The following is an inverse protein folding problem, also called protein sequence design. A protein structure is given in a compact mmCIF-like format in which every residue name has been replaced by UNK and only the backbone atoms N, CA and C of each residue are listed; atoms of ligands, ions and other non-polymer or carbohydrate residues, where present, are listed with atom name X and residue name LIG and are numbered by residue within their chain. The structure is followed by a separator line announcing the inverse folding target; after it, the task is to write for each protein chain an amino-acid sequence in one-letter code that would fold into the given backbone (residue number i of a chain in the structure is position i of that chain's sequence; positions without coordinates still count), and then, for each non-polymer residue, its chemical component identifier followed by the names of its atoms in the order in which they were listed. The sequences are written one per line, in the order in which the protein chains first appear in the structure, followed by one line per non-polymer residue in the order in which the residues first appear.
data_IF_560450140343
#
_entry.id   IF_560450140343
#
_cell.length_a   1.000
_cell.length_b   1.000
_cell.length_c   1.000
_cell.angle_alpha   90.00
_cell.angle_beta   90.00
_cell.angle_gamma   90.00
#
_symmetry.space_group_name_H-M   'P 1'
#
loop_
_entity.id
_entity.type
_entity.pdbx_description
1 polymer ?
#
# COMPACT_ATOMS: atom_id res chain seq x y z
N UNK A 1 -4.93 -30.64 12.27
CA UNK A 1 -4.44 -31.87 11.52
C UNK A 1 -4.45 -31.52 10.15
N UNK A 2 -4.36 -30.80 9.28
CA UNK A 2 -4.43 -30.20 7.70
C UNK A 2 -2.95 -30.08 7.39
N UNK A 3 -2.21 -29.49 8.09
CA UNK A 3 -0.99 -29.34 8.10
C UNK A 3 0.18 -30.72 7.91
N UNK A 4 0.05 -31.73 8.92
CA UNK A 4 0.53 -32.88 8.54
C UNK A 4 0.15 -33.94 7.29
N UNK A 5 -1.19 -33.64 6.83
CA UNK A 5 -1.58 -34.38 5.07
C UNK A 5 -0.60 -33.47 4.18
N UNK A 6 -0.38 -32.59 4.58
CA UNK A 6 0.17 -31.76 2.90
C UNK A 6 2.12 -31.98 3.33
N UNK A 7 2.14 -32.13 4.17
CA UNK A 7 3.66 -32.46 4.28
C UNK A 7 3.78 -33.57 3.94
N UNK A 8 3.32 -34.85 4.24
CA UNK A 8 3.58 -36.04 3.82
C UNK A 8 3.14 -36.29 2.86
N UNK A 9 1.89 -35.94 1.64
CA UNK A 9 2.13 -35.86 0.50
C UNK A 9 3.46 -35.75 -0.14
N UNK A 10 3.52 -34.18 0.36
CA UNK A 10 5.06 -34.05 -0.37
C UNK A 10 6.34 -34.81 0.31
N UNK A 11 6.31 -35.20 1.11
CA UNK A 11 7.86 -36.01 1.14
C UNK A 11 7.29 -37.20 0.61
N UNK A 12 5.80 -38.34 0.05
CA UNK A 12 5.60 -39.11 -0.40
C UNK A 12 5.81 -38.81 -2.08
N UNK A 13 5.79 -37.50 -2.79
CA UNK A 13 6.14 -37.04 -3.99
C UNK A 13 7.42 -36.86 -4.39
N UNK A 14 8.32 -36.40 -3.73
CA UNK A 14 9.73 -36.72 -3.62
C UNK A 14 9.97 -38.18 -3.38
N UNK A 15 9.80 -38.59 -2.89
CA UNK A 15 10.24 -40.32 -2.35
C UNK A 15 10.10 -40.75 -3.71
N UNK A 16 8.52 -40.98 -4.78
CA UNK A 16 8.14 -41.60 -5.83
C UNK A 16 9.26 -41.12 -6.78
N UNK A 17 9.41 -39.48 -6.72
CA UNK A 17 10.45 -38.85 -7.77
C UNK A 17 11.78 -39.88 -7.30
N UNK A 18 12.57 -39.40 -6.55
CA UNK A 18 13.54 -40.10 -6.37
C UNK A 18 13.89 -41.63 -7.31
N UNK A 19 12.71 -42.60 -6.91
CA UNK A 19 12.80 -44.28 -6.90
C UNK A 19 12.92 -43.93 -8.15
N UNK A 20 12.05 -43.20 -9.20
CA UNK A 20 12.12 -42.90 -10.67
C UNK A 20 13.89 -42.77 -11.61
N UNK A 21 14.13 -41.64 -10.63
CA UNK A 21 15.22 -41.41 -10.94
C UNK A 21 16.13 -42.48 -10.83
N UNK A 22 16.09 -42.92 -9.85
CA UNK A 22 17.34 -44.06 -10.19
C UNK A 22 17.21 -45.64 -10.81
N UNK A 23 16.02 -45.48 -11.44
CA UNK A 23 15.83 -46.82 -12.67
C UNK A 23 15.76 -45.75 -14.18
N UNK A 24 15.79 -45.10 -14.37
CA UNK A 24 15.72 -44.67 -15.76
C UNK A 24 17.56 -44.17 -15.91
N UNK A 25 17.99 -44.57 -16.80
CA UNK A 25 19.34 -44.32 -17.78
C UNK A 25 19.41 -42.90 -17.63
N UNK A 26 20.16 -42.10 -17.04
CA UNK A 26 20.09 -40.93 -16.84
C UNK A 26 20.63 -39.95 -18.26
N UNK A 27 19.77 -39.91 -18.72
CA UNK A 27 18.98 -38.10 -19.94
C UNK A 27 19.70 -37.27 -19.40
N UNK A 28 20.84 -36.96 -19.74
CA UNK A 28 21.70 -35.96 -19.53
C UNK A 28 20.27 -34.30 -19.80
N UNK A 29 19.85 -34.34 -20.76
CA UNK A 29 19.12 -33.49 -21.32
C UNK A 29 17.76 -33.55 -20.96
N UNK A 30 17.25 -34.39 -20.61
CA UNK A 30 16.12 -34.14 -19.31
C UNK A 30 16.15 -33.45 -17.99
N UNK A 31 17.23 -34.15 -17.46
CA UNK A 31 17.75 -33.40 -16.39
C UNK A 31 17.96 -32.16 -16.23
N UNK A 32 18.77 -31.59 -17.50
CA UNK A 32 19.24 -30.14 -17.62
C UNK A 32 18.10 -29.44 -17.69
N UNK A 33 16.99 -29.55 -18.49
CA UNK A 33 15.75 -29.61 -18.61
C UNK A 33 14.64 -28.72 -17.28
N UNK A 34 14.77 -29.92 -16.41
CA UNK A 34 14.22 -30.15 -14.73
C UNK A 34 14.50 -28.96 -14.41
N UNK A 35 15.99 -28.99 -14.57
CA UNK A 35 16.98 -27.92 -13.70
C UNK A 35 16.49 -26.69 -13.69
N UNK A 36 16.51 -26.37 -14.72
CA UNK A 36 16.44 -24.99 -15.25
C UNK A 36 14.98 -24.27 -15.46
N UNK A 37 14.01 -25.45 -15.33
CA UNK A 37 12.44 -25.23 -14.94
C UNK A 37 12.47 -24.98 -13.72
N UNK A 38 13.03 -25.73 -12.76
CA UNK A 38 13.50 -25.39 -11.24
C UNK A 38 13.31 -24.02 -11.09
N UNK A 39 14.66 -23.67 -11.73
CA UNK A 39 15.68 -22.56 -11.47
C UNK A 39 14.54 -21.08 -12.06
N UNK A 40 13.72 -21.64 -13.35
CA UNK A 40 12.38 -20.45 -13.59
C UNK A 40 11.76 -20.23 -12.80
N UNK A 41 11.35 -21.55 -11.47
CA UNK A 41 9.90 -20.85 -10.76
C UNK A 41 10.66 -19.98 -9.31
N UNK A 42 11.84 -20.29 -9.36
CA UNK A 42 12.60 -19.26 -7.93
C UNK A 42 12.46 -17.72 -8.13
N UNK A 43 12.40 -16.92 -9.62
CA UNK A 43 12.59 -15.77 -10.04
C UNK A 43 11.33 -15.27 -9.58
N UNK A 44 10.31 -15.44 -8.98
CA UNK A 44 8.79 -14.49 -9.11
C UNK A 44 8.54 -14.46 -7.30
N UNK A 45 9.34 -14.51 -6.95
CA UNK A 45 8.91 -13.96 -5.43
C UNK A 45 9.53 -12.85 -5.37
N UNK A 46 9.31 -11.77 -5.86
CA UNK A 46 9.40 -10.30 -5.26
C UNK A 46 8.52 -9.82 -4.33
N UNK A 47 8.73 -10.38 -2.89
CA UNK A 47 7.81 -9.46 -2.10
C UNK A 47 8.00 -7.96 -2.09
N UNK A 48 7.07 -7.27 -2.73
CA UNK A 48 6.64 -5.93 -2.55
C UNK A 48 6.43 -5.42 -1.74
N UNK A 49 7.52 -5.12 -0.82
CA UNK A 49 7.80 -4.65 0.37
C UNK A 49 6.93 -2.97 -0.05
N UNK A 50 5.97 -3.33 1.38
CA UNK A 50 5.25 -2.12 1.46
C UNK A 50 5.60 -0.54 1.94
N UNK A 51 5.50 0.42 1.14
CA UNK A 51 5.88 1.47 1.34
C UNK A 51 4.84 2.02 2.69
N UNK A 52 5.97 2.75 3.71
CA UNK A 52 5.62 3.17 4.74
C UNK A 52 5.39 4.75 4.02
N UNK A 53 3.98 5.31 4.99
CA UNK A 53 3.84 7.07 4.70
C UNK A 53 5.36 7.52 5.62
N UNK A 54 5.57 8.19 4.78
CA UNK A 54 6.57 9.45 5.42
C UNK A 54 6.12 10.67 5.98
N UNK A 55 6.56 11.47 7.18
CA UNK A 55 6.29 12.47 7.42
C UNK A 55 7.80 13.31 7.14
N UNK A 56 7.72 14.11 6.17
CA UNK A 56 9.05 14.51 5.64
C UNK A 56 9.75 16.16 6.43
N UNK A 57 8.57 16.84 6.94
CA UNK A 57 8.97 18.30 7.30
C UNK A 57 7.57 18.34 8.47
N UNK A 58 7.66 18.66 9.60
CA UNK A 58 6.56 19.77 10.40
C UNK A 58 7.31 20.39 11.75
N UNK A 59 7.02 21.64 12.01
CA UNK A 59 7.18 22.25 12.98
C UNK A 59 7.66 21.92 13.99
N UNK A 60 6.37 21.30 14.87
CA UNK A 60 6.13 20.50 16.10
C UNK A 60 5.69 19.12 15.99
N UNK A 61 6.08 18.25 16.95
CA UNK A 61 6.16 16.65 16.87
C UNK A 61 5.78 16.74 18.48
N UNK A 62 4.69 15.66 18.49
CA UNK A 62 3.58 15.03 20.09
C UNK A 62 3.72 13.87 19.66
N UNK A 63 4.70 13.35 20.65
CA UNK A 63 4.27 12.20 20.91
C UNK A 63 3.89 11.59 22.20
N UNK A 64 3.20 12.49 23.09
CA UNK A 64 2.37 11.84 24.19
C UNK A 64 1.29 10.97 23.42
N UNK A 65 0.49 9.90 23.40
CA UNK A 65 0.04 9.00 23.16
C UNK A 65 -1.17 9.13 24.39
N UNK A 66 -1.09 9.92 25.48
CA UNK A 66 -2.25 10.02 26.51
C UNK A 66 -3.60 10.85 25.37
N UNK A 67 -3.58 11.73 24.86
CA UNK A 67 -4.47 12.44 24.19
C UNK A 67 -5.15 11.36 23.48
N UNK A 68 -4.55 11.31 22.11
CA UNK A 68 -4.73 10.30 20.83
C UNK A 68 -3.56 8.99 20.91
N UNK A 69 -3.87 7.71 21.59
CA UNK A 69 -3.54 6.50 21.70
C UNK A 69 -2.69 6.20 20.26
N UNK A 70 -1.91 5.60 20.08
CA UNK A 70 -1.08 5.22 19.04
C UNK A 70 -0.35 6.59 17.67
N UNK A 71 -1.04 7.46 18.00
CA UNK A 71 -0.58 8.43 17.26
C UNK A 71 0.48 9.30 17.67
N UNK A 72 1.23 9.71 16.33
CA UNK A 72 2.00 11.09 16.72
C UNK A 72 1.84 11.68 16.06
N UNK A 73 1.48 13.10 16.99
CA UNK A 73 0.83 14.63 16.59
C UNK A 73 1.82 15.32 15.63
N UNK A 74 1.73 15.74 14.90
CA UNK A 74 2.80 16.75 13.70
C UNK A 74 1.82 18.15 13.67
N UNK A 75 2.76 19.09 14.05
CA UNK A 75 1.94 20.53 13.72
C UNK A 75 2.44 21.47 13.16
N UNK A 76 2.01 21.92 12.40
CA UNK A 76 2.95 23.36 11.48
C UNK A 76 3.79 22.81 10.07
N UNK A 77 3.32 23.02 8.87
CA UNK A 77 3.64 23.13 7.56
C UNK A 77 4.09 21.94 7.30
N UNK A 78 3.27 20.58 7.74
CA UNK A 78 3.23 19.39 7.56
C UNK A 78 3.70 18.75 6.47
N UNK A 79 4.81 18.35 5.95
CA UNK A 79 4.52 17.41 4.88
C UNK A 79 4.60 15.81 5.13
N UNK A 80 3.89 15.02 3.81
CA UNK A 80 4.08 13.62 3.89
C UNK A 80 3.70 13.66 2.56
N UNK A 81 4.87 12.15 2.83
CA UNK A 81 4.73 11.55 1.31
C UNK A 81 4.53 10.02 1.65
N UNK A 82 3.80 9.50 0.63
CA UNK A 82 3.69 7.95 -0.06
C UNK A 82 3.60 7.81 -0.76
N UNK A 83 4.36 6.66 -1.52
CA UNK A 83 4.25 6.09 -2.97
C UNK A 83 3.97 7.47 -4.20
N UNK A 84 4.48 8.39 -4.48
CA UNK A 84 4.09 9.08 -4.72
C UNK A 84 2.75 10.55 -5.07
N UNK A 85 2.54 10.07 -3.88
CA UNK A 85 1.35 10.81 -3.48
C UNK A 85 2.47 12.00 -2.21
N UNK A 86 1.66 12.86 -2.63
CA UNK A 86 2.33 14.10 -1.48
C UNK A 86 0.97 14.66 -0.81
N UNK A 87 1.24 14.52 0.13
CA UNK A 87 0.41 15.62 0.95
C UNK A 87 0.83 17.02 2.15
N UNK A 88 0.05 18.43 2.08
CA UNK A 88 0.21 19.40 3.10
C UNK A 88 -0.77 19.45 4.06
N UNK A 89 -0.59 19.84 5.18
CA UNK A 89 -1.76 19.96 5.93
C UNK A 89 -1.14 20.60 7.18
N UNK A 90 -1.81 21.79 7.65
CA UNK A 90 -1.54 22.50 9.37
C UNK A 90 -1.50 21.43 10.32
N UNK A 91 -2.02 20.29 10.34
CA UNK A 91 -1.72 19.28 11.72
C UNK A 91 -2.05 17.46 10.89
N UNK A 92 -0.94 16.85 11.43
CA UNK A 92 -1.36 15.48 11.17
C UNK A 92 -1.12 14.35 12.13
N UNK A 93 -2.22 13.66 12.36
CA UNK A 93 -1.78 12.30 13.40
C UNK A 93 -1.77 11.12 12.25
N UNK A 94 -0.13 10.96 13.16
CA UNK A 94 0.25 9.34 11.91
C UNK A 94 0.51 8.13 13.25
N UNK A 95 -0.56 7.24 12.26
CA UNK A 95 -0.54 6.08 12.90
C UNK A 95 0.23 5.13 12.46
N UNK A 96 1.55 5.15 12.85
CA UNK A 96 2.82 4.48 12.33
C UNK A 96 2.70 2.88 11.82
N UNK A 97 2.15 2.73 12.99
CA UNK A 97 2.28 0.88 12.69
C UNK A 97 0.91 0.41 11.78
N UNK A 98 0.24 1.18 11.82
CA UNK A 98 -1.37 0.74 10.53
C UNK A 98 -1.00 1.81 9.41
N UNK A 99 0.07 2.07 9.48
CA UNK A 99 0.53 3.47 8.02
C UNK A 99 -0.46 3.78 7.53
N UNK A 100 -1.19 4.94 8.01
CA UNK A 100 -2.16 5.69 8.34
C UNK A 100 -2.15 7.09 9.09
N UNK A 101 -2.67 7.62 8.23
CA UNK A 101 -2.62 9.20 8.77
C UNK A 101 -4.30 10.04 8.30
N UNK A 102 -4.18 10.70 9.45
CA UNK A 102 -5.46 11.97 9.41
C UNK A 102 -4.56 13.30 9.60
N UNK A 103 -5.30 14.25 8.71
CA UNK A 103 -4.87 15.44 8.49
C UNK A 103 -5.95 16.25 8.23
N UNK A 104 -5.50 17.81 8.92
CA UNK A 104 -6.69 18.76 9.47
C UNK A 104 -5.69 20.08 9.00
N UNK A 105 -7.14 20.94 8.52
CA UNK A 105 -6.34 22.18 7.76
C UNK A 105 -5.90 21.99 6.71
N UNK A 106 -6.22 23.10 5.87
CA UNK A 106 -5.59 23.59 4.20
C UNK A 106 -4.97 22.13 3.92
N UNK A 107 -5.27 21.15 3.83
CA UNK A 107 -5.06 20.31 3.10
C UNK A 107 -5.14 19.97 2.08
N UNK A 108 -4.02 19.98 1.55
CA UNK A 108 -3.94 20.00 -0.27
C UNK A 108 -3.23 18.75 -0.02
N UNK A 109 -3.65 17.74 -1.07
CA UNK A 109 -2.88 16.42 -1.97
C UNK A 109 -2.56 16.78 -2.93
N UNK A 110 -1.58 15.78 -3.55
CA UNK A 110 -1.13 15.79 -5.16
C UNK A 110 -0.63 14.30 -5.34
N UNK A 111 -1.04 13.78 -6.37
CA UNK A 111 -0.69 12.34 -6.69
C UNK A 111 0.32 12.69 -8.49
N UNK A 112 1.73 12.61 -8.15
CA UNK A 112 2.49 13.60 -9.68
C UNK A 112 2.01 14.77 -9.95
N UNK A 113 2.05 14.91 -11.13
CA UNK A 113 1.79 16.05 -11.74
C UNK A 113 0.03 16.38 -12.12
N UNK A 114 -0.88 15.06 -12.11
CA UNK A 114 -2.04 14.64 -12.58
C UNK A 114 -2.96 15.00 -12.10
N UNK A 115 -3.12 14.54 -10.86
CA UNK A 115 -3.72 14.63 -9.57
C UNK A 115 -3.76 15.64 -8.63
N UNK A 116 -4.50 16.45 -8.27
CA UNK A 116 -4.33 17.73 -7.71
C UNK A 116 -6.15 17.77 -6.25
N UNK A 117 -5.94 17.52 -5.23
CA UNK A 117 -6.98 17.58 -4.35
C UNK A 117 -7.16 18.35 -2.91
N UNK A 118 -7.69 19.94 -2.90
CA UNK A 118 -7.86 20.19 -1.51
C UNK A 118 -9.04 20.33 -0.89
N UNK A 119 -8.75 20.23 0.32
CA UNK A 119 -9.95 19.86 1.54
C UNK A 119 -9.90 20.84 2.32
N UNK A 120 -10.50 20.44 3.69
CA UNK A 120 -10.35 20.81 5.24
C UNK A 120 -10.09 19.70 6.03
N UNK A 121 -10.38 18.74 5.88
CA UNK A 121 -9.94 17.04 6.54
C UNK A 121 -9.67 15.93 5.42
N UNK A 122 -8.41 15.31 5.69
CA UNK A 122 -8.61 14.03 5.08
C UNK A 122 -7.65 12.86 5.67
N UNK A 123 -8.09 11.40 5.34
CA UNK A 123 -7.68 10.56 5.75
C UNK A 123 -7.03 9.60 4.88
N UNK A 124 -5.81 9.19 5.04
CA UNK A 124 -5.47 8.67 3.82
C UNK A 124 -4.25 6.97 4.73
N UNK A 125 -4.83 6.12 4.16
CA UNK A 125 -4.23 4.73 4.54
C UNK A 125 -3.78 4.20 3.35
N UNK A 126 -1.99 3.91 3.91
CA UNK A 126 -0.92 3.98 2.95
C UNK A 126 -0.94 2.25 2.23
N UNK A 127 -1.60 1.55 2.84
CA UNK A 127 -1.53 -0.17 2.55
C UNK A 127 -2.47 -0.10 1.40
N UNK A 128 -4.12 0.62 1.89
CA UNK A 128 -4.79 0.59 0.80
C UNK A 128 -4.65 1.24 -0.63
N UNK A 129 -3.68 2.39 -0.08
CA UNK A 129 -3.87 3.57 -1.17
C UNK A 129 -4.74 4.37 -1.20
N UNK A 130 -5.92 4.26 -0.58
CA UNK A 130 -7.03 4.95 -0.31
C UNK A 130 -7.26 6.10 0.62
N UNK A 131 -8.15 7.41 0.43
CA UNK A 131 -8.12 8.46 0.85
C UNK A 131 -9.59 8.30 0.97
N UNK A 132 -9.92 9.26 2.22
CA UNK A 132 -11.06 9.87 2.37
C UNK A 132 -10.85 11.50 2.74
N UNK A 133 -11.64 12.67 1.84
CA UNK A 133 -11.46 13.84 2.08
C UNK A 133 -12.83 14.65 2.20
N UNK A 134 -13.35 15.13 3.46
CA UNK A 134 -14.18 16.34 3.35
C UNK A 134 -14.26 17.91 3.76
N UNK A 135 -15.28 18.54 3.40
CA UNK A 135 -14.99 19.89 3.98
C UNK A 135 -14.36 20.28 2.62
N UNK A 136 -15.31 20.79 1.84
CA UNK A 136 -15.04 21.93 0.56
C UNK A 136 -14.04 21.74 -0.64
N UNK A 137 -13.99 20.07 -0.66
CA UNK A 137 -12.98 19.05 -1.88
C UNK A 137 -13.21 19.62 -3.05
N UNK A 138 -12.32 20.37 -3.50
CA UNK A 138 -11.80 20.52 -4.92
C UNK A 138 -10.73 19.36 -5.21
N UNK A 139 -11.21 18.82 -6.48
CA UNK A 139 -10.13 17.64 -6.98
C UNK A 139 -10.37 17.77 -8.43
N UNK A 140 -9.02 18.15 -8.51
CA UNK A 140 -8.30 18.42 -10.21
C UNK A 140 -7.90 16.89 -10.94
N UNK A 141 -7.94 16.48 -12.27
CA UNK A 141 -7.18 16.31 -12.78
C UNK A 141 -7.22 16.93 -14.57
N UNK A 142 -6.36 16.60 -15.23
CA UNK A 142 -6.34 17.08 -16.37
C UNK A 142 -7.30 17.40 -17.23
N UNK A 143 -8.27 16.31 -17.30
CA UNK A 143 -9.79 16.30 -17.70
C UNK A 143 -10.99 16.69 -17.55
N UNK A 144 -10.70 17.46 -16.13
CA UNK A 144 -11.46 17.21 -15.00
C UNK A 144 -11.56 18.11 -13.83
N UNK A 145 -12.95 18.63 -13.42
CA UNK A 145 -12.78 19.12 -11.91
C UNK A 145 -13.85 18.75 -11.36
N UNK A 146 -14.03 18.42 -10.38
CA UNK A 146 -14.77 17.74 -9.49
C UNK A 146 -15.03 18.58 -8.07
N UNK A 147 -16.13 19.13 -7.39
CA UNK A 147 -16.27 20.10 -6.34
C UNK A 147 -17.47 19.10 -5.63
N UNK A 148 -17.20 18.93 -4.23
CA UNK A 148 -18.11 18.23 -3.51
C UNK A 148 -17.80 18.41 -2.00
N UNK A 149 -18.89 18.11 -0.93
CA UNK A 149 -18.47 18.07 0.35
C UNK A 149 -17.47 16.65 0.72
N UNK A 150 -17.87 15.92 -0.08
CA UNK A 150 -16.93 14.66 0.78
C UNK A 150 -16.54 13.68 -0.60
N UNK A 151 -15.24 13.22 -1.04
CA UNK A 151 -14.78 12.15 -1.82
C UNK A 151 -14.02 11.08 -0.66
N UNK A 152 -14.65 9.96 -1.46
CA UNK A 152 -13.69 8.65 -1.67
C UNK A 152 -12.60 8.55 -2.95
N UNK A 153 -11.36 8.26 -2.42
CA UNK A 153 -10.45 8.15 -3.23
C UNK A 153 -9.42 6.77 -3.40
N UNK A 154 -9.63 6.20 -4.66
CA UNK A 154 -8.70 4.59 -4.81
C UNK A 154 -7.93 5.16 -5.45
N UNK A 155 -6.46 5.24 -4.88
CA UNK A 155 -5.42 5.36 -6.58
C UNK A 155 -5.46 4.19 -7.10
N UNK A 156 -5.31 2.93 -6.14
CA UNK A 156 -4.92 1.66 -6.65
C UNK A 156 -5.73 1.26 -8.07
N UNK A 157 -7.19 2.11 -8.15
CA UNK A 157 -7.74 1.82 -9.50
C UNK A 157 -8.13 3.26 -10.14
N UNK A 158 -7.74 4.21 -9.66
CA UNK A 158 -8.13 5.56 -10.23
C UNK A 158 -8.98 6.11 -10.04
N UNK A 159 -9.93 5.56 -8.93
CA UNK A 159 -11.06 5.64 -8.88
C UNK A 159 -11.88 6.59 -8.12
N UNK A 160 -12.93 7.63 -8.23
CA UNK A 160 -13.15 8.71 -7.17
C UNK A 160 -14.68 8.01 -6.86
N UNK A 161 -14.81 8.25 -5.78
CA UNK A 161 -16.39 7.83 -5.35
C UNK A 161 -17.35 9.24 -4.46
N UNK A 162 -18.05 9.93 -4.63
CA UNK A 162 -18.89 11.23 -4.23
C UNK A 162 -20.12 11.07 -4.31
N UNK A 163 -20.41 12.06 -3.31
CA UNK A 163 -22.26 11.80 -2.87
C UNK A 163 -22.64 13.01 -3.35
N UNK A 164 -23.01 13.85 -4.30
CA UNK A 164 -23.87 15.11 -4.18
C UNK A 164 -25.48 14.41 -3.86
N UNK A 165 -25.24 15.35 -2.56
CA UNK A 165 -26.83 16.01 -2.80
C UNK A 165 -27.43 17.10 -3.44
N UNK A 166 -27.97 16.50 -4.11
CA UNK A 166 -28.76 17.56 -5.02
C UNK A 166 -29.43 18.26 -4.51
#
# INVERSE_FOLDING_TARGET
MLLNDKIFLIINSFSSFYLNLAQNKFDLKNTFLYIAFLLLTITFSTAQEKKKIIIENSDFVDMNQTEIPGAIVFTGNVRIIHNGVRMVCNQAYHFKDENYVKAFGNVQMNQGDTITMNCRYAEYNGDKEFAFATGDVVMRSPESTLTTDTVYFDKKNQQAFYNTYG
#
